data_IF_336184647616
#
_entry.id   IF_336184647616
#
_cell.length_a   1.000
_cell.length_b   1.000
_cell.length_c   1.000
_cell.angle_alpha   90.00
_cell.angle_beta   90.00
_cell.angle_gamma   90.00
#
_symmetry.space_group_name_H-M   'P 1'
#
loop_
_entity.id
_entity.type
_entity.pdbx_description
1 polymer ?
#
# COMPACT_ATOMS: atom_id res chain seq x y z
N UNK A 1 49.57 -12.70 15.85
CA UNK A 1 47.76 -12.48 16.47
C UNK A 1 47.07 -11.22 16.21
N UNK A 2 46.68 -11.00 14.82
CA UNK A 2 46.39 -9.79 14.64
C UNK A 2 45.44 -9.90 13.46
N UNK A 3 44.33 -10.90 13.51
CA UNK A 3 43.64 -11.43 12.38
C UNK A 3 41.73 -11.51 12.38
N UNK A 4 41.22 -11.40 14.01
CA UNK A 4 40.50 -12.23 14.24
C UNK A 4 39.27 -10.93 14.66
N UNK A 5 39.41 -9.72 14.72
CA UNK A 5 38.45 -8.14 14.97
C UNK A 5 37.55 -7.94 14.13
N UNK A 6 37.78 -7.53 12.78
CA UNK A 6 37.01 -7.08 11.91
C UNK A 6 35.90 -7.77 11.20
N UNK A 7 34.96 -9.36 11.29
CA UNK A 7 34.37 -9.71 11.23
C UNK A 7 33.00 -9.85 12.09
N UNK A 8 33.27 -8.98 13.30
CA UNK A 8 32.44 -8.73 13.91
C UNK A 8 31.32 -7.46 13.54
N UNK A 9 31.88 -6.18 13.11
CA UNK A 9 31.65 -5.02 12.62
C UNK A 9 30.43 -4.83 11.45
N UNK A 10 30.67 -6.22 10.71
CA UNK A 10 29.86 -6.10 9.44
C UNK A 10 28.69 -6.95 9.63
N UNK A 11 28.28 -7.52 10.65
CA UNK A 11 26.59 -8.07 10.79
C UNK A 11 25.92 -7.65 11.80
N UNK A 12 26.49 -6.43 12.03
CA UNK A 12 25.50 -5.37 13.01
C UNK A 12 24.86 -4.35 12.12
N UNK A 13 25.02 -4.43 10.61
CA UNK A 13 24.72 -3.06 9.93
C UNK A 13 23.71 -4.14 8.88
N UNK A 14 22.40 -4.46 8.93
CA UNK A 14 21.24 -4.82 8.04
C UNK A 14 20.26 -5.90 8.58
N UNK A 15 20.25 -5.80 9.86
CA UNK A 15 19.07 -5.62 10.83
C UNK A 15 17.85 -4.53 10.30
N UNK A 16 17.61 -4.39 8.89
CA UNK A 16 17.01 -3.67 8.74
C UNK A 16 15.63 -3.82 8.83
N UNK A 17 14.80 -3.70 9.99
CA UNK A 17 13.22 -4.17 10.60
C UNK A 17 12.96 -3.97 9.94
N UNK A 18 12.35 -4.55 8.94
CA UNK A 18 10.77 -4.36 8.21
C UNK A 18 9.71 -3.86 9.10
N UNK A 19 9.89 -2.64 9.69
CA UNK A 19 8.54 -1.76 10.23
C UNK A 19 7.49 -2.66 9.77
N UNK A 20 7.01 -3.55 10.40
CA UNK A 20 5.69 -3.96 10.38
C UNK A 20 4.50 -2.69 10.03
N UNK A 21 3.67 -2.85 8.26
CA UNK A 21 2.52 -2.24 8.31
C UNK A 21 1.85 -1.82 9.58
N UNK A 22 1.66 -1.03 10.54
CA UNK A 22 0.94 -0.86 11.76
C UNK A 22 -0.78 -0.03 11.79
N UNK A 23 -1.54 -0.56 12.27
CA UNK A 23 -2.81 -0.19 12.37
C UNK A 23 -3.22 1.02 13.08
N UNK A 24 -3.46 2.17 12.52
CA UNK A 24 -3.15 3.25 13.60
C UNK A 24 -4.87 3.59 14.08
N UNK A 25 -5.24 3.38 13.42
CA UNK A 25 -7.03 3.67 13.34
C UNK A 25 -7.88 2.79 12.72
N UNK A 26 -9.17 2.73 13.22
CA UNK A 26 -10.31 2.35 12.14
C UNK A 26 -11.20 3.54 12.75
N UNK A 27 -11.98 3.60 11.75
CA UNK A 27 -13.09 4.18 12.40
C UNK A 27 -14.73 3.65 11.02
N UNK A 28 -15.78 3.48 11.93
CA UNK A 28 -16.40 3.26 13.10
C UNK A 28 -16.78 1.91 12.23
N UNK A 29 -16.85 0.46 12.93
CA UNK A 29 -16.73 -1.18 13.02
C UNK A 29 -18.46 -1.47 12.67
N UNK A 30 -19.08 -0.70 12.67
CA UNK A 30 -20.82 -0.98 12.21
C UNK A 30 -21.14 -0.21 11.34
N UNK A 31 -21.89 -0.57 10.18
CA UNK A 31 -22.50 0.14 9.46
C UNK A 31 -23.85 -0.66 9.24
N UNK A 32 -25.06 -0.27 9.10
CA UNK A 32 -26.41 -0.78 8.68
C UNK A 32 -26.49 -2.22 8.18
N UNK A 33 -25.43 -2.35 7.04
CA UNK A 33 -25.25 -2.77 6.06
C UNK A 33 -24.18 -4.22 6.26
N UNK A 34 -23.21 -4.28 7.02
CA UNK A 34 -22.30 -5.10 7.85
C UNK A 34 -21.39 -4.48 8.95
N UNK A 35 -20.50 -5.10 8.82
CA UNK A 35 -18.92 -5.13 9.47
C UNK A 35 -18.14 -4.32 8.91
N UNK A 36 -18.11 -3.11 8.89
CA UNK A 36 -17.29 -2.38 7.72
C UNK A 36 -16.36 -1.61 7.95
N UNK A 37 -15.16 -1.19 7.92
CA UNK A 37 -14.57 0.18 8.17
C UNK A 37 -13.30 0.57 7.50
N UNK A 38 -13.07 1.66 7.76
CA UNK A 38 -11.73 2.50 7.19
C UNK A 38 -10.66 2.51 8.06
N UNK A 39 -9.72 1.44 7.51
CA UNK A 39 -8.54 1.78 7.99
C UNK A 39 -7.56 2.26 7.61
N UNK A 40 -6.68 3.16 9.00
CA UNK A 40 -5.85 4.22 8.64
C UNK A 40 -4.06 3.03 8.90
N UNK A 41 -3.43 3.45 7.94
CA UNK A 41 -1.89 2.37 8.03
C UNK A 41 -0.77 3.42 8.60
N UNK A 42 0.60 3.13 9.10
CA UNK A 42 1.83 3.99 9.02
C UNK A 42 1.12 5.05 8.05
N UNK A 43 2.05 6.00 8.14
CA UNK A 43 1.85 7.14 6.77
C UNK A 43 0.98 7.90 6.70
N UNK A 44 -0.27 8.06 7.55
CA UNK A 44 -1.87 7.79 7.25
C UNK A 44 -2.26 7.70 6.06
N UNK A 45 -1.86 6.07 5.93
CA UNK A 45 -2.47 5.90 4.34
C UNK A 45 -3.79 5.13 5.05
N UNK A 46 -5.09 5.19 4.26
CA UNK A 46 -6.15 4.96 4.70
C UNK A 46 -6.75 3.99 3.44
N UNK A 47 -6.96 2.44 3.92
CA UNK A 47 -7.66 2.29 2.64
C UNK A 47 -9.24 1.67 3.27
N UNK A 48 -10.00 2.49 2.44
CA UNK A 48 -11.98 2.57 3.14
C UNK A 48 -12.13 1.01 2.76
N UNK A 49 -13.40 1.38 3.38
CA UNK A 49 -14.85 0.24 3.01
C UNK A 49 -13.86 -1.51 3.19
N UNK A 50 -12.93 -1.41 3.62
CA UNK A 50 -12.86 -3.09 4.34
C UNK A 50 -13.96 -3.47 5.04
N UNK A 51 -14.42 -4.66 4.71
CA UNK A 51 -15.11 -5.20 5.13
C UNK A 51 -14.95 -7.01 5.71
N UNK A 52 -15.89 -7.19 7.21
CA UNK A 52 -16.21 -8.59 7.38
C UNK A 52 -17.25 -9.12 7.54
N UNK A 53 -17.17 -10.14 6.16
CA UNK A 53 -17.75 -11.07 5.95
C UNK A 53 -17.47 -12.41 5.49
N UNK A 54 -18.82 -13.39 5.87
CA UNK A 54 -18.47 -14.41 6.43
C UNK A 54 -17.38 -15.20 6.93
N UNK A 55 -17.13 -14.48 8.22
CA UNK A 55 -15.80 -15.16 9.06
C UNK A 55 -14.88 -14.75 8.32
N UNK A 56 -14.22 -13.74 6.97
CA UNK A 56 -13.29 -13.25 6.65
C UNK A 56 -12.96 -11.90 6.32
N UNK A 57 -11.78 -11.26 6.38
CA UNK A 57 -11.64 -9.71 6.34
C UNK A 57 -11.52 -9.79 4.51
N UNK A 58 -12.34 -8.96 3.84
CA UNK A 58 -12.29 -8.42 2.75
C UNK A 58 -11.87 -7.20 2.51
N UNK A 59 -10.88 -7.06 1.50
CA UNK A 59 -10.35 -5.94 1.05
C UNK A 59 -11.39 -5.52 -0.34
N UNK A 60 -11.12 -4.28 -0.35
CA UNK A 60 -12.17 -3.46 -1.43
C UNK A 60 -12.12 -3.48 -2.83
N UNK A 61 -13.06 -3.31 -3.61
CA UNK A 61 -13.12 -3.83 -5.22
C UNK A 61 -13.35 -2.51 -5.76
N UNK A 62 -12.48 -1.89 -6.64
CA UNK A 62 -12.94 -1.13 -7.88
C UNK A 62 -14.07 -1.51 -8.33
N UNK A 63 -15.05 -1.06 -8.87
CA UNK A 63 -16.48 -1.39 -10.06
C UNK A 63 -16.10 -1.03 -10.97
N UNK A 64 -16.20 -0.93 -12.22
CA UNK A 64 -16.17 -0.41 -13.41
C UNK A 64 -16.36 -1.13 -14.74
N UNK A 65 -17.54 -0.37 -15.05
CA UNK A 65 -18.24 -1.20 -16.45
C UNK A 65 -18.48 -2.80 -16.34
N UNK A 66 -19.23 -3.49 -14.83
CA UNK A 66 -19.49 -4.43 -14.86
C UNK A 66 -17.74 -5.38 -14.45
N UNK A 67 -17.06 -4.56 -14.66
CA UNK A 67 -15.86 -5.13 -14.26
C UNK A 67 -15.44 -4.83 -12.71
N UNK A 68 -15.00 -6.10 -12.33
CA UNK A 68 -14.15 -5.85 -10.49
C UNK A 68 -12.36 -5.61 -10.51
N UNK A 69 -11.98 -4.74 -10.22
CA UNK A 69 -10.63 -4.66 -9.96
C UNK A 69 -10.39 -4.56 -8.35
N UNK A 70 -8.89 -5.46 -8.11
CA UNK A 70 -8.49 -5.84 -7.30
C UNK A 70 -7.11 -4.86 -6.82
N UNK A 71 -7.45 -3.60 -6.90
CA UNK A 71 -6.84 -2.64 -6.74
C UNK A 71 -6.35 -2.97 -5.63
N UNK A 72 -6.07 -3.18 -4.61
CA UNK A 72 -5.69 -3.14 -2.88
C UNK A 72 -5.63 -4.59 -2.63
N UNK A 73 -4.28 -5.06 -2.21
CA UNK A 73 -4.41 -6.18 -1.23
C UNK A 73 -3.52 -6.45 -0.04
N UNK A 74 -4.12 -7.21 0.61
CA UNK A 74 -3.25 -7.30 2.10
C UNK A 74 -2.48 -8.74 1.57
N UNK A 75 -0.89 -8.56 1.88
CA UNK A 75 0.12 -9.56 1.57
C UNK A 75 0.38 -10.10 3.05
N UNK A 76 0.31 -9.27 4.33
CA UNK A 76 0.84 -9.20 5.62
C UNK A 76 -0.60 -10.36 6.06
N UNK A 77 -0.30 -11.68 6.54
CA UNK A 77 -0.90 -12.45 7.39
C UNK A 77 -0.87 -12.00 9.02
N UNK A 78 -0.19 -10.87 9.57
CA UNK A 78 -0.33 -10.42 10.84
C UNK A 78 -1.22 -9.20 10.57
N UNK A 79 -0.85 -8.14 9.58
CA UNK A 79 -2.01 -7.18 9.66
C UNK A 79 -3.38 -7.80 9.43
N UNK A 80 -3.30 -8.79 8.63
CA UNK A 80 -4.73 -9.60 8.46
C UNK A 80 -5.70 -9.76 9.97
N UNK A 81 -4.81 -10.40 10.67
CA UNK A 81 -5.24 -11.06 11.80
C UNK A 81 -5.66 -9.87 13.00
N UNK A 82 -4.84 -8.69 12.69
CA UNK A 82 -5.31 -7.48 13.32
C UNK A 82 -6.05 -6.56 12.86
N UNK A 83 -6.81 -6.46 11.64
CA UNK A 83 -7.80 -6.23 10.78
C UNK A 83 -9.22 -7.16 11.41
N UNK A 84 -8.91 -8.47 11.17
CA UNK A 84 -9.83 -9.18 11.75
C UNK A 84 -10.31 -8.62 13.27
N UNK A 85 -8.86 -9.02 13.87
CA UNK A 85 -9.39 -8.70 15.71
C UNK A 85 -9.99 -8.19 16.12
N UNK A 86 -10.05 -6.21 14.92
CA UNK A 86 -10.41 -5.21 15.21
C UNK A 86 -12.14 -5.38 14.98
N UNK A 87 -12.37 -6.01 14.10
CA UNK A 87 -13.88 -6.61 13.57
C UNK A 87 -14.25 -7.31 14.85
N UNK A 88 -13.67 -8.38 15.40
CA UNK A 88 -13.85 -9.60 16.22
C UNK A 88 -14.83 -8.53 17.67
N UNK A 89 -13.37 -7.83 17.91
CA UNK A 89 -13.74 -7.09 19.47
C UNK A 89 -14.64 -5.28 19.22
N UNK A 90 -14.71 -5.55 18.00
CA UNK A 90 -15.47 -4.16 17.62
C UNK A 90 -14.54 -3.32 18.38
N UNK A 91 -13.67 -3.17 18.18
CA UNK A 91 -12.41 -2.38 18.56
C UNK A 91 -10.95 -2.49 18.29
N UNK A 92 -10.96 -1.24 17.50
CA UNK A 92 -9.22 -1.06 16.99
C UNK A 92 -8.28 -0.56 18.09
N UNK A 93 -7.10 -1.23 18.56
CA UNK A 93 -5.89 -0.47 19.10
C UNK A 93 -5.18 0.78 18.53
N UNK A 94 -5.52 2.16 18.78
CA UNK A 94 -4.89 3.15 18.46
C UNK A 94 -3.69 2.63 18.58
N UNK A 95 -2.67 3.09 17.42
CA UNK A 95 -1.35 2.87 17.25
C UNK A 95 -0.74 4.53 17.50
N UNK A 96 0.01 4.30 17.65
CA UNK A 96 0.96 6.23 17.99
C UNK A 96 1.54 6.21 16.21
N UNK A 97 1.81 7.57 15.90
CA UNK A 97 1.97 7.48 14.52
C UNK A 97 3.76 6.83 14.23
N UNK A 98 3.64 6.11 13.09
CA UNK A 98 4.89 5.28 12.86
C UNK A 98 5.50 6.38 11.64
N UNK A 99 6.45 5.95 12.19
CA UNK A 99 7.14 6.36 10.47
C UNK A 99 6.90 6.01 9.51
N UNK A 100 6.69 7.31 8.48
CA UNK A 100 6.41 6.69 6.83
C UNK A 100 6.51 5.36 6.57
N UNK A 101 6.24 4.68 5.86
CA UNK A 101 5.76 3.04 4.95
C UNK A 101 7.32 3.01 4.01
N UNK A 102 7.98 2.31 3.82
CA UNK A 102 8.75 2.08 2.70
C UNK A 102 8.02 2.03 1.93
N UNK A 103 8.28 2.34 0.45
CA UNK A 103 7.63 2.54 -1.02
C UNK A 103 8.67 1.03 -1.73
N UNK A 104 8.44 0.06 -2.67
CA UNK A 104 8.80 -0.73 -3.22
C UNK A 104 7.65 -0.82 -4.52
N UNK A 105 8.22 -0.83 -6.30
CA UNK A 105 7.46 -1.19 -7.17
C UNK A 105 7.69 -2.63 -7.17
N UNK A 106 6.91 -3.35 -6.95
CA UNK A 106 6.30 -5.06 -7.38
C UNK A 106 5.76 -5.27 -8.66
N UNK A 107 5.58 -4.25 -9.37
CA UNK A 107 4.92 -4.97 -10.42
C UNK A 107 4.86 -3.72 -11.91
N UNK A 108 4.82 -3.50 -12.89
CA UNK A 108 4.86 -2.20 -13.91
C UNK A 108 4.37 -3.22 -14.90
N UNK A 109 2.64 -3.14 -15.24
CA UNK A 109 1.73 -3.59 -16.46
C UNK A 109 1.69 -2.03 -17.11
N UNK A 110 2.49 -2.53 -18.28
CA UNK A 110 2.34 -1.10 -19.51
C UNK A 110 0.87 -1.64 -20.15
N UNK A 111 -0.19 -0.61 -20.54
CA UNK A 111 -1.21 -0.49 -20.73
C UNK A 111 -1.52 0.05 -22.35
N UNK A 112 -2.83 -0.50 -23.18
CA UNK A 112 -2.46 0.29 -24.77
C UNK A 112 -3.15 1.52 -24.77
N UNK A 113 -3.53 1.82 -23.44
CA UNK A 113 -4.12 3.48 -23.69
C UNK A 113 -3.44 4.09 -23.62
N UNK A 114 -4.22 5.73 -24.37
CA UNK A 114 -3.47 6.71 -24.75
C UNK A 114 -3.39 7.42 -23.12
N UNK A 115 -4.27 7.61 -22.42
CA UNK A 115 -4.46 8.11 -21.13
C UNK A 115 -4.01 7.67 -20.00
N UNK A 116 -4.33 6.21 -19.65
CA UNK A 116 -3.56 5.67 -18.70
C UNK A 116 -2.77 4.75 -19.33
N UNK A 117 -1.79 5.15 -19.29
CA UNK A 117 -0.28 4.44 -19.79
C UNK A 117 0.11 3.42 -19.57
N UNK A 118 0.38 3.18 -18.00
CA UNK A 118 0.59 2.10 -17.18
C UNK A 118 -0.78 1.71 -15.81
N UNK A 119 -0.39 0.47 -15.45
CA UNK A 119 -0.54 0.31 -13.79
C UNK A 119 0.95 0.02 -13.13
N UNK A 120 0.99 0.51 -11.97
CA UNK A 120 2.41 0.39 -11.33
C UNK A 120 1.58 -0.33 -9.62
N UNK A 121 2.29 -1.00 -9.19
CA UNK A 121 1.58 -2.29 -8.24
C UNK A 121 2.79 -1.41 -7.38
N UNK A 122 2.27 -0.48 -6.18
CA UNK A 122 3.77 -0.59 -5.27
C UNK A 122 3.24 -0.93 -3.76
N UNK A 123 4.30 -1.83 -3.19
CA UNK A 123 4.16 -2.39 -1.64
C UNK A 123 4.48 -1.41 -0.85
N UNK A 124 3.69 -1.46 0.38
CA UNK A 124 3.94 -0.51 1.67
C UNK A 124 4.55 -1.33 2.89
N UNK A 125 5.41 -1.39 2.90
CA UNK A 125 6.82 -2.38 3.94
C UNK A 125 6.40 -3.54 3.42
N UNK A 126 5.95 -4.12 2.49
CA UNK A 126 5.64 -5.56 1.71
C UNK A 126 4.81 -6.23 2.29
N UNK A 127 3.59 -5.26 3.36
CA UNK A 127 2.57 -5.85 4.07
C UNK A 127 0.76 -5.52 3.51
N UNK A 128 0.86 -4.59 2.38
CA UNK A 128 0.04 -4.04 1.36
C UNK A 128 0.75 -3.56 0.25
N UNK A 129 -0.24 -4.15 -0.45
CA UNK A 129 -0.23 -3.85 -2.37
C UNK A 129 -1.32 -2.76 -2.63
N UNK A 130 -0.69 -1.72 -3.44
CA UNK A 130 -1.75 -0.56 -4.05
C UNK A 130 -1.15 -0.86 -5.70
N UNK A 131 -2.07 -0.64 -6.42
CA UNK A 131 -2.34 -0.31 -7.54
C UNK A 131 -2.59 1.06 -7.82
N UNK A 132 -1.68 1.83 -8.68
CA UNK A 132 -1.77 3.24 -9.05
C UNK A 132 -1.43 3.38 -10.36
N UNK A 133 -2.62 4.15 -11.15
CA UNK A 133 -2.32 4.39 -12.70
C UNK A 133 -1.37 5.36 -13.04
N UNK A 134 -0.96 5.17 -13.80
CA UNK A 134 -0.10 6.13 -14.77
C UNK A 134 -0.28 6.76 -15.80
N UNK A 135 -1.03 8.29 -15.49
CA UNK A 135 -2.06 8.93 -16.52
C UNK A 135 -0.58 9.60 -17.35
N UNK A 136 -0.89 10.05 -18.71
CA UNK A 136 0.09 10.84 -19.15
C UNK A 136 -1.00 12.04 -20.02
N UNK A 137 -0.28 13.24 -19.67
CA UNK A 137 -1.12 14.08 -20.07
C UNK A 137 -0.76 14.28 -21.54
N UNK A 138 -1.83 15.15 -22.60
CA UNK A 138 -1.01 15.60 -23.82
C UNK A 138 0.38 16.55 -23.67
N UNK A 139 0.71 16.78 -22.97
CA UNK A 139 1.52 17.87 -22.81
C UNK A 139 2.83 17.25 -21.99
N UNK A 140 2.62 15.20 -21.71
CA UNK A 140 3.91 14.27 -21.65
C UNK A 140 4.14 14.20 -20.36
N UNK A 141 3.20 15.15 -19.21
CA UNK A 141 3.20 14.93 -17.75
C UNK A 141 2.84 14.00 -17.49
N UNK A 142 3.05 13.41 -16.41
CA UNK A 142 2.91 12.21 -15.87
C UNK A 142 2.15 12.51 -14.29
N UNK A 143 1.26 11.66 -13.83
CA UNK A 143 0.82 11.38 -12.79
C UNK A 143 0.17 10.22 -12.26
N UNK A 144 0.26 10.25 -11.27
CA UNK A 144 -0.65 8.96 -10.25
C UNK A 144 -1.70 9.11 -10.35
N UNK A 145 -3.03 8.09 -10.94
CA UNK A 145 -4.01 8.02 -10.33
C UNK A 145 -4.10 7.04 -9.23
N UNK A 146 -4.87 7.04 -7.99
CA UNK A 146 -5.49 6.88 -7.31
C UNK A 146 -6.21 5.49 -7.19
N UNK A 147 -6.19 4.20 -6.34
CA UNK A 147 -7.71 3.63 -6.56
C UNK A 147 -8.77 4.27 -5.65
N UNK A 148 -9.66 4.02 -5.88
CA UNK A 148 -10.88 4.94 -5.19
C UNK A 148 -11.20 4.34 -3.30
N UNK A 149 -10.74 3.17 -3.27
CA UNK A 149 -10.78 2.85 -2.07
C UNK A 149 -9.25 3.04 -1.16
N UNK A 150 -8.29 3.87 -1.66
CA UNK A 150 -7.16 4.47 -1.22
C UNK A 150 -7.02 5.61 -0.69
N UNK A 151 -7.18 6.63 -0.08
CA UNK A 151 -6.65 7.91 0.63
C UNK A 151 -5.53 8.15 1.36
N UNK A 152 -4.54 8.74 1.44
CA UNK A 152 -3.37 9.36 1.45
C UNK A 152 -3.74 10.66 1.90
N UNK A 153 -3.36 11.25 3.68
CA UNK A 153 -3.53 12.96 3.74
C UNK A 153 -2.63 13.70 4.19
N UNK A 154 -1.52 12.95 4.01
CA UNK A 154 0.24 13.43 4.22
C UNK A 154 0.52 13.72 2.78
N UNK A 155 0.91 14.88 2.80
CA UNK A 155 1.86 15.60 1.51
C UNK A 155 2.78 15.04 1.39
N UNK A 156 3.57 14.64 2.51
CA UNK A 156 4.76 14.08 2.06
C UNK A 156 4.85 12.28 1.40
N UNK A 157 4.20 11.88 2.19
CA UNK A 157 3.80 10.74 1.83
C UNK A 157 2.84 10.80 0.24
N UNK A 158 2.02 11.46 -0.21
CA UNK A 158 1.94 11.31 -1.46
C UNK A 158 2.87 12.17 -2.43
N UNK A 159 3.76 12.73 -2.09
CA UNK A 159 4.59 13.32 -2.64
C UNK A 159 5.63 11.97 -3.13
N UNK A 160 6.04 11.25 -2.00
CA UNK A 160 6.75 9.53 -2.02
C UNK A 160 5.82 8.46 -3.18
N UNK A 161 4.90 9.04 -2.91
CA UNK A 161 3.83 7.69 -3.41
C UNK A 161 3.81 8.21 -5.12
N UNK A 162 3.67 9.44 -5.18
CA UNK A 162 3.88 10.00 -6.91
C UNK A 162 5.41 9.84 -7.57
N UNK A 163 6.23 10.42 -6.41
CA UNK A 163 7.60 9.75 -7.04
C UNK A 163 7.76 8.86 -7.26
N UNK A 164 7.70 7.49 -6.51
CA UNK A 164 7.60 6.20 -6.65
C UNK A 164 7.30 5.40 -7.56
N UNK A 165 5.48 6.10 -8.53
CA UNK A 165 4.83 5.26 -9.40
C UNK A 165 5.54 5.82 -10.88
N UNK A 166 6.07 7.18 -10.67
CA UNK A 166 6.63 7.88 -12.19
C UNK A 166 8.00 7.20 -12.11
N UNK A 167 8.82 6.80 -11.18
CA UNK A 167 10.18 6.22 -10.59
C UNK A 167 10.13 4.60 -11.71
N UNK A 168 8.91 4.08 -11.31
CA UNK A 168 8.62 2.65 -11.46
C UNK A 168 8.68 2.64 -12.88
N UNK A 169 7.58 3.61 -13.34
CA UNK A 169 7.35 3.30 -14.78
C UNK A 169 8.33 3.61 -15.94
N UNK A 170 8.99 5.23 -15.29
CA UNK A 170 10.27 5.21 -15.93
C UNK A 170 11.30 3.83 -16.50
N UNK A 171 11.70 3.58 -15.33
CA UNK A 171 12.34 2.65 -14.96
C UNK A 171 11.58 1.39 -16.04
N UNK A 172 10.62 0.95 -15.93
CA UNK A 172 10.23 0.02 -16.70
C UNK A 172 10.27 -0.19 -18.62
N UNK A 173 9.95 1.40 -19.00
CA UNK A 173 10.10 2.47 -20.18
C UNK A 173 11.56 1.71 -20.70
N UNK A 174 12.63 2.08 -19.52
CA UNK A 174 13.79 1.67 -20.14
C UNK A 174 14.44 0.17 -20.44
N UNK A 175 13.75 -0.72 -20.33
CA UNK A 175 14.08 -2.16 -19.87
C UNK A 175 13.36 -2.62 -21.19
N UNK A 176 13.35 -1.27 -21.85
CA UNK A 176 12.44 -2.73 -23.70
C UNK A 176 13.96 -2.23 -24.43
N UNK A 177 15.10 -2.69 -24.22
CA UNK A 177 16.29 -2.90 -24.99
C UNK A 177 16.21 -4.35 -25.26
#
# INVERSE_FOLDING_TARGET
MKRFKIMAALLAAAALNASALEIMSASPVKTEKGKKADFVFSGPATVKNISFEKGAVVMPVTVYKDKIYKDIKLLSKSVYVKIEACFLKEKCPASAPVTPPRLSVSEVRMLKSPVRVANVTVAFDGDLSVIFGVIKRASGELFAAYPDNFEVKDEALKSLIEKTVKEGFRKAGKIKD
#
